data_IF_797196586775
#
_entry.id   IF_797196586775
#
_cell.length_a   1.000
_cell.length_b   1.000
_cell.length_c   1.000
_cell.angle_alpha   90.00
_cell.angle_beta   90.00
_cell.angle_gamma   90.00
#
_symmetry.space_group_name_H-M   'P 1'
#
loop_
_entity.id
_entity.type
_entity.pdbx_description
1 polymer ?
#
# COMPACT_ATOMS: atom_id res chain seq x y z
N UNK A 1 2.21 -21.36 -12.82
CA UNK A 1 1.46 -20.97 -11.81
C UNK A 1 2.80 -20.10 -10.94
N UNK A 2 2.50 -18.40 -10.59
CA UNK A 2 3.34 -17.62 -10.18
C UNK A 2 4.03 -17.78 -8.90
N UNK A 3 5.08 -18.08 -8.64
CA UNK A 3 6.07 -18.38 -7.41
C UNK A 3 4.89 -17.80 -6.22
N UNK A 4 4.31 -16.19 -6.07
CA UNK A 4 3.71 -15.46 -5.31
C UNK A 4 2.22 -16.13 -4.71
N UNK A 5 1.50 -16.48 -5.63
CA UNK A 5 0.47 -17.01 -5.27
C UNK A 5 0.79 -18.49 -5.01
N UNK A 6 1.56 -19.13 -4.90
CA UNK A 6 1.97 -20.42 -3.90
C UNK A 6 2.12 -19.63 -2.54
N UNK A 7 2.89 -18.95 -2.04
CA UNK A 7 3.05 -17.95 -1.28
C UNK A 7 1.84 -17.96 -0.22
N UNK A 8 1.00 -17.59 -1.10
CA UNK A 8 -0.30 -16.90 -0.59
C UNK A 8 -1.04 -18.29 -0.27
N UNK A 9 -1.12 -19.17 -1.12
CA UNK A 9 -1.93 -20.41 -0.50
C UNK A 9 -1.51 -20.89 0.43
N UNK A 10 -0.12 -21.29 0.32
CA UNK A 10 0.95 -21.59 2.11
C UNK A 10 0.45 -20.99 3.36
N UNK A 11 0.42 -19.49 3.02
CA UNK A 11 0.12 -18.91 3.96
C UNK A 11 -1.54 -19.14 4.30
N UNK A 12 -2.37 -18.65 3.30
CA UNK A 12 -3.74 -18.91 4.21
C UNK A 12 -4.12 -20.56 4.84
N UNK A 13 -3.31 -21.68 3.93
CA UNK A 13 -3.06 -22.87 4.61
C UNK A 13 -2.77 -22.79 6.20
N UNK A 14 -1.73 -22.11 6.16
CA UNK A 14 -0.93 -22.24 7.70
C UNK A 14 -1.84 -21.35 8.57
N UNK A 15 -2.32 -20.61 8.01
CA UNK A 15 -3.01 -19.50 9.19
C UNK A 15 -4.39 -20.47 9.70
N UNK A 16 -4.83 -20.86 8.61
CA UNK A 16 -5.97 -21.50 8.49
C UNK A 16 -6.19 -23.09 9.81
N UNK A 17 -5.04 -23.84 9.57
CA UNK A 17 -4.69 -24.79 10.27
C UNK A 17 -4.45 -24.21 11.79
N UNK A 18 -3.55 -23.11 11.92
CA UNK A 18 -3.37 -22.73 13.38
C UNK A 18 -5.01 -21.89 13.64
N UNK A 19 -5.66 -21.61 13.11
CA UNK A 19 -6.91 -21.61 13.63
C UNK A 19 -7.79 -22.52 14.04
N UNK A 20 -7.35 -23.32 13.49
CA UNK A 20 -8.53 -24.88 14.06
C UNK A 20 -8.03 -25.93 14.45
N UNK A 21 -6.23 -25.62 14.92
CA UNK A 21 -5.76 -26.43 16.32
C UNK A 21 -6.31 -25.27 17.30
N UNK A 22 -5.87 -24.27 17.50
CA UNK A 22 -6.31 -23.10 18.48
C UNK A 22 -7.53 -23.39 18.75
N UNK A 23 -8.34 -23.50 18.26
CA UNK A 23 -9.95 -23.72 18.15
C UNK A 23 -10.15 -24.81 19.14
N UNK A 24 -9.28 -25.98 18.63
CA UNK A 24 -9.58 -26.94 19.41
C UNK A 24 -9.16 -26.95 20.74
N UNK A 25 -8.27 -26.63 20.52
CA UNK A 25 -7.54 -26.37 21.94
C UNK A 25 -8.48 -25.81 23.46
N UNK A 26 -9.04 -24.85 22.92
CA UNK A 26 -9.59 -23.85 23.80
C UNK A 26 -11.18 -24.05 23.68
N UNK A 27 -11.95 -24.87 23.04
CA UNK A 27 -13.32 -25.38 23.72
C UNK A 27 -13.90 -26.84 22.84
N UNK A 28 -13.08 -27.66 22.39
CA UNK A 28 -12.39 -29.19 22.08
C UNK A 28 -13.54 -28.74 20.27
N UNK A 29 -14.62 -30.08 20.41
CA UNK A 29 -15.58 -30.00 19.30
C UNK A 29 -16.12 -28.70 18.77
N UNK A 30 -16.52 -27.64 19.98
CA UNK A 30 -17.45 -26.57 19.41
C UNK A 30 -16.43 -25.24 18.83
N UNK A 31 -15.11 -25.47 19.79
CA UNK A 31 -14.10 -24.50 19.40
C UNK A 31 -13.36 -24.75 18.19
N UNK A 32 -13.10 -26.37 17.52
CA UNK A 32 -12.52 -26.58 16.54
C UNK A 32 -14.29 -25.48 15.09
N UNK A 33 -15.37 -25.66 15.63
CA UNK A 33 -15.99 -25.50 14.29
C UNK A 33 -16.42 -24.09 14.26
N UNK A 34 -15.75 -23.24 15.34
CA UNK A 34 -15.62 -21.96 15.40
C UNK A 34 -14.50 -21.55 14.89
N UNK A 35 -13.28 -22.26 14.74
CA UNK A 35 -11.87 -22.05 14.42
C UNK A 35 -11.73 -22.06 12.87
N UNK A 36 -13.05 -23.28 12.28
CA UNK A 36 -12.73 -23.38 11.07
C UNK A 36 -13.74 -22.15 10.58
N UNK A 37 -15.01 -21.98 11.05
CA UNK A 37 -16.08 -20.61 10.75
C UNK A 37 -15.27 -19.10 10.99
N UNK A 38 -14.41 -19.35 11.59
CA UNK A 38 -13.26 -18.08 11.26
C UNK A 38 -12.02 -18.20 10.42
N UNK A 39 -11.88 -19.38 10.24
CA UNK A 39 -10.90 -19.41 9.04
C UNK A 39 -11.14 -19.32 7.65
N UNK A 40 -12.80 -19.68 7.83
CA UNK A 40 -13.44 -19.62 6.34
C UNK A 40 -14.09 -17.76 5.85
N UNK A 41 -14.01 -17.72 7.52
CA UNK A 41 -14.22 -16.24 7.62
C UNK A 41 -13.54 -15.08 6.58
N UNK A 42 -12.07 -15.69 7.45
CA UNK A 42 -10.47 -14.97 6.97
C UNK A 42 -10.14 -15.11 6.00
N UNK A 43 -10.52 -16.36 5.14
CA UNK A 43 -10.01 -16.28 3.88
C UNK A 43 -11.46 -16.06 2.88
N UNK A 44 -12.25 -15.88 3.20
CA UNK A 44 -13.49 -15.38 2.47
C UNK A 44 -12.83 -14.01 2.10
N UNK A 45 -12.61 -13.08 3.19
CA UNK A 45 -12.66 -12.03 3.53
C UNK A 45 -11.49 -11.43 2.82
N UNK A 46 -9.96 -12.36 2.66
CA UNK A 46 -8.73 -12.10 2.05
C UNK A 46 -8.95 -12.28 0.55
N UNK A 47 -10.12 -13.09 -0.07
CA UNK A 47 -10.45 -13.18 -1.24
C UNK A 47 -11.13 -12.22 -2.33
N UNK A 48 -12.17 -11.84 -1.44
CA UNK A 48 -12.84 -11.39 -1.83
C UNK A 48 -12.81 -9.89 -1.65
N UNK A 49 -11.94 -8.95 -0.90
CA UNK A 49 -11.38 -8.32 -0.44
C UNK A 49 -10.26 -7.79 -1.74
N UNK A 50 -10.05 -8.71 -2.56
CA UNK A 50 -8.97 -8.76 -3.98
C UNK A 50 -9.35 -7.08 -4.33
N UNK A 51 -10.00 -6.37 -4.91
CA UNK A 51 -9.80 -4.97 -5.42
C UNK A 51 -9.27 -4.19 -3.79
N UNK A 52 -8.03 -3.48 -4.17
CA UNK A 52 -7.46 -2.68 -3.40
C UNK A 52 -8.62 -1.75 -2.64
N UNK A 53 -8.73 -1.66 -1.14
CA UNK A 53 -9.60 -0.50 -0.39
C UNK A 53 -9.00 0.87 -1.06
N UNK A 54 -7.98 0.89 -1.24
CA UNK A 54 -6.73 2.33 -1.53
C UNK A 54 -7.73 2.71 -2.68
N UNK A 55 -7.71 1.59 -3.83
CA UNK A 55 -8.03 2.08 -5.62
C UNK A 55 -9.55 2.48 -5.37
N UNK A 56 -10.80 2.08 -4.68
CA UNK A 56 -11.93 1.84 -4.55
C UNK A 56 -11.83 3.40 -3.77
N UNK A 57 -10.96 3.74 -2.29
CA UNK A 57 -11.17 4.93 -1.77
C UNK A 57 -10.96 6.17 -2.65
N UNK A 58 -10.15 5.98 -3.37
CA UNK A 58 -9.74 7.24 -4.12
C UNK A 58 -10.60 7.14 -5.76
N UNK A 59 -11.54 6.37 -5.69
CA UNK A 59 -12.27 6.41 -6.96
C UNK A 59 -11.54 6.18 -8.45
N UNK A 60 -10.13 5.05 -8.21
CA UNK A 60 -9.31 5.07 -9.36
C UNK A 60 -9.74 4.52 -10.82
N UNK A 61 -9.62 4.90 -11.52
CA UNK A 61 -10.12 4.52 -12.83
C UNK A 61 -9.45 4.05 -14.03
N UNK A 62 -9.40 2.50 -14.25
CA UNK A 62 -8.50 2.42 -14.89
C UNK A 62 -8.00 3.09 -16.36
N UNK A 63 -6.97 3.69 -16.64
CA UNK A 63 -6.26 4.16 -17.72
C UNK A 63 -6.31 3.02 -19.23
N UNK A 64 -7.67 3.36 -19.83
CA UNK A 64 -7.76 2.73 -21.19
C UNK A 64 -7.97 3.59 -21.91
N UNK A 65 -7.26 3.19 -23.42
CA UNK A 65 -7.35 4.20 -24.67
C UNK A 65 -6.05 4.80 -24.55
N UNK A 66 -6.49 6.13 -25.12
CA UNK A 66 -5.21 6.99 -25.47
C UNK A 66 -4.33 7.72 -24.10
N UNK A 67 -2.58 7.19 -24.48
CA UNK A 67 -2.17 7.26 -23.34
C UNK A 67 -0.83 8.92 -23.88
N UNK A 68 -1.33 9.70 -24.10
CA UNK A 68 -0.83 10.91 -24.44
C UNK A 68 0.72 11.09 -23.79
N UNK A 69 0.75 10.10 -22.90
CA UNK A 69 2.36 10.87 -21.84
C UNK A 69 3.06 9.42 -22.28
N UNK A 70 2.73 8.39 -22.83
CA UNK A 70 3.12 7.18 -23.16
C UNK A 70 3.77 6.85 -21.97
N UNK A 71 2.76 6.56 -20.98
CA UNK A 71 3.41 5.49 -19.73
C UNK A 71 2.99 4.28 -19.47
N UNK A 72 2.29 4.06 -20.46
CA UNK A 72 2.20 2.27 -21.22
C UNK A 72 3.32 1.42 -20.85
N UNK A 73 4.15 2.08 -22.56
CA UNK A 73 5.25 2.00 -22.80
C UNK A 73 6.57 2.17 -21.56
N UNK A 74 6.80 3.16 -20.80
CA UNK A 74 7.66 3.29 -20.20
C UNK A 74 7.40 1.85 -18.87
N UNK A 75 5.96 1.88 -18.32
CA UNK A 75 5.40 0.85 -17.52
C UNK A 75 5.75 -0.90 -18.14
N UNK A 76 6.08 -0.96 -19.56
CA UNK A 76 6.14 -2.25 -20.01
C UNK A 76 7.61 -2.12 -19.92
N UNK A 77 8.51 -1.38 -20.19
CA UNK A 77 9.81 -1.26 -20.58
C UNK A 77 10.21 -1.43 -18.88
N UNK A 78 9.80 -0.19 -17.69
CA UNK A 78 10.64 -0.51 -16.48
C UNK A 78 10.38 -2.32 -15.87
N UNK A 79 9.21 -2.89 -16.05
CA UNK A 79 8.40 -4.10 -15.95
C UNK A 79 9.72 -5.23 -16.28
N UNK A 80 9.70 -5.11 -17.48
CA UNK A 80 10.21 -5.97 -18.26
C UNK A 80 12.34 -6.24 -17.80
N UNK A 81 12.34 -5.20 -17.81
CA UNK A 81 13.46 -4.97 -17.03
C UNK A 81 14.07 -5.92 -15.49
N UNK A 82 12.81 -5.53 -15.01
CA UNK A 82 12.86 -6.17 -13.33
C UNK A 82 12.37 -7.60 -13.28
N UNK A 83 12.23 -8.16 -14.57
CA UNK A 83 11.39 -9.27 -14.45
C UNK A 83 9.60 -9.63 -13.98
N UNK A 84 8.81 -8.35 -13.98
CA UNK A 84 7.74 -8.38 -13.28
C UNK A 84 6.71 -8.04 -14.63
N UNK A 85 5.46 -8.59 -14.14
CA UNK A 85 4.52 -8.79 -14.82
C UNK A 85 4.12 -7.24 -15.06
N UNK A 86 3.64 -6.19 -16.41
CA UNK A 86 2.91 -5.48 -16.44
C UNK A 86 2.15 -4.88 -15.94
N UNK A 87 2.31 -4.20 -14.53
CA UNK A 87 1.48 -3.54 -14.00
C UNK A 87 0.10 -2.85 -14.52
N UNK A 88 -1.60 -2.54 -13.76
CA UNK A 88 -2.43 -2.07 -14.51
C UNK A 88 -2.22 -0.51 -14.22
N UNK A 89 -2.40 0.27 -15.01
CA UNK A 89 -2.63 2.16 -14.49
C UNK A 89 -3.59 2.95 -14.50
N UNK A 90 -4.05 3.11 -13.34
CA UNK A 90 -5.17 4.03 -12.69
C UNK A 90 -5.19 5.35 -13.11
N UNK A 91 -5.82 6.23 -13.43
CA UNK A 91 -6.15 7.71 -13.01
C UNK A 91 -6.76 7.51 -11.70
N UNK A 92 -6.19 8.96 -10.55
CA UNK A 92 -7.30 8.84 -9.80
C UNK A 92 -7.54 10.02 -9.54
N UNK A 93 -8.76 10.88 -9.80
CA UNK A 93 -9.49 12.36 -9.75
C UNK A 93 -8.83 12.70 -8.66
N UNK A 94 -7.62 13.08 -8.10
CA UNK A 94 -7.28 14.39 -7.07
C UNK A 94 -6.14 14.88 -7.47
N UNK A 95 -6.66 15.88 -7.05
CA UNK A 95 -5.58 17.40 -7.36
C UNK A 95 -4.67 17.52 -6.92
N UNK A 96 -4.60 16.79 -5.68
CA UNK A 96 -2.94 16.69 -5.02
C UNK A 96 -2.24 15.76 -5.65
N UNK A 97 -0.57 16.21 -5.90
CA UNK A 97 0.44 15.24 -6.97
C UNK A 97 0.99 14.20 -6.31
N UNK A 98 0.31 13.12 -6.30
CA UNK A 98 0.44 11.58 -5.43
C UNK A 98 0.76 10.73 -6.60
N UNK A 99 1.16 9.65 -6.05
CA UNK A 99 1.23 8.42 -7.19
C UNK A 99 1.22 7.03 -5.35
N UNK A 100 0.65 5.95 -5.90
CA UNK A 100 0.81 4.63 -5.23
C UNK A 100 1.16 3.46 -5.75
N UNK A 101 1.58 2.87 -5.42
CA UNK A 101 1.34 1.14 -5.87
C UNK A 101 0.56 0.57 -4.98
N UNK A 102 -0.35 -0.83 -5.70
CA UNK A 102 -0.79 -1.95 -4.79
C UNK A 102 -0.67 -3.12 -5.61
N UNK A 103 -0.38 -4.38 -4.77
CA UNK A 103 0.13 -5.57 -5.49
C UNK A 103 -1.21 -6.07 -4.68
N UNK A 104 -2.11 -6.95 -5.66
CA UNK A 104 -2.48 -7.69 -5.08
C UNK A 104 -1.95 -9.27 -5.43
N UNK A 105 -2.21 -9.73 -4.54
CA UNK A 105 -1.09 -11.57 -4.46
C UNK A 105 -1.04 -12.40 -5.44
N UNK A 106 -2.24 -12.01 -6.02
CA UNK A 106 -2.73 -13.41 -7.03
C UNK A 106 -2.89 -12.81 -8.52
N UNK A 107 -2.89 -11.23 -8.63
CA UNK A 107 -3.27 -10.77 -9.31
C UNK A 107 -1.74 -9.65 -10.04
N UNK A 108 -1.99 -9.17 -10.97
CA UNK A 108 -1.30 -7.60 -11.78
C UNK A 108 -1.21 -7.02 -10.46
N UNK A 109 0.03 -6.47 -10.54
CA UNK A 109 0.07 -5.18 -9.64
C UNK A 109 -0.36 -3.97 -10.36
N UNK A 110 -0.85 -3.05 -9.36
CA UNK A 110 -1.28 -1.26 -9.88
C UNK A 110 -1.02 -0.41 -9.82
N UNK A 111 -0.33 0.67 -10.91
CA UNK A 111 0.14 1.85 -10.14
C UNK A 111 -1.36 2.51 -10.56
N UNK A 112 -1.40 3.60 -9.54
CA UNK A 112 -1.92 4.87 -9.16
C UNK A 112 -1.75 5.71 -9.59
N UNK A 113 -1.97 7.00 -10.39
CA UNK A 113 -1.18 8.36 -10.73
C UNK A 113 -2.47 9.47 -10.22
N UNK A 114 -2.25 10.55 -9.86
CA UNK A 114 -3.28 11.37 -9.60
C UNK A 114 -3.70 12.26 -10.91
N UNK A 115 -4.40 13.13 -10.57
CA UNK A 115 -4.65 14.20 -12.07
C UNK A 115 -4.05 14.95 -11.58
N UNK A 116 -3.61 15.82 -10.79
CA UNK A 116 -2.79 16.32 -10.56
C UNK A 116 -1.46 16.61 -10.97
N UNK A 117 -0.67 15.13 -10.59
CA UNK A 117 0.77 14.83 -11.00
C UNK A 117 0.69 14.64 -12.69
N UNK A 118 -0.05 14.55 -13.37
CA UNK A 118 -0.32 14.18 -14.34
C UNK A 118 -0.02 15.53 -15.21
N UNK A 119 -1.05 16.54 -14.42
CA UNK A 119 -1.21 18.39 -14.65
C UNK A 119 0.01 18.55 -14.71
N UNK A 120 0.81 18.54 -13.80
CA UNK A 120 1.66 19.40 -13.29
C UNK A 120 3.14 19.17 -13.22
N UNK A 121 3.33 17.90 -13.83
CA UNK A 121 4.99 17.09 -13.27
C UNK A 121 5.34 17.28 -15.05
N UNK A 122 6.17 17.28 -15.37
CA UNK A 122 6.69 16.78 -16.76
C UNK A 122 7.12 15.33 -16.97
N UNK A 123 6.85 15.31 -18.64
CA UNK A 123 7.38 13.78 -18.76
C UNK A 123 8.40 13.21 -18.12
N UNK A 124 9.28 13.69 -18.12
CA UNK A 124 10.81 13.41 -17.31
C UNK A 124 10.52 12.74 -15.53
N UNK A 125 9.33 13.84 -15.35
CA UNK A 125 9.74 13.59 -13.58
C UNK A 125 8.20 12.78 -13.86
N UNK A 126 7.35 12.56 -14.67
CA UNK A 126 6.49 11.52 -14.15
C UNK A 126 7.15 9.41 -14.77
N UNK A 127 8.12 9.53 -15.90
CA UNK A 127 9.33 8.88 -15.84
C UNK A 127 9.79 8.15 -14.79
N UNK A 128 10.41 9.13 -13.78
CA UNK A 128 10.99 9.07 -12.33
C UNK A 128 10.13 8.42 -11.45
N UNK A 129 8.66 9.02 -11.64
CA UNK A 129 7.68 8.75 -10.26
C UNK A 129 7.57 7.09 -11.15
N UNK A 130 7.29 6.41 -12.41
CA UNK A 130 6.69 5.20 -12.88
C UNK A 130 8.30 4.24 -12.35
N UNK A 131 9.01 4.78 -12.59
CA UNK A 131 10.26 3.50 -12.29
C UNK A 131 10.75 3.69 -10.43
N UNK A 132 9.74 4.72 -9.81
CA UNK A 132 9.99 4.22 -8.41
C UNK A 132 8.46 3.69 -8.25
N UNK A 133 7.77 3.82 -8.69
CA UNK A 133 6.33 2.76 -8.46
C UNK A 133 6.67 1.18 -9.01
N UNK A 134 7.40 0.98 -10.27
CA UNK A 134 7.75 -0.21 -10.27
C UNK A 134 8.55 -0.95 -9.03
N UNK A 135 9.67 -0.57 -9.04
CA UNK A 135 10.85 -0.76 -7.81
C UNK A 135 9.80 -1.19 -6.66
N UNK A 136 9.28 -0.14 -6.29
CA UNK A 136 8.38 -0.47 -4.85
C UNK A 136 7.50 -1.73 -5.58
N UNK A 137 6.24 -2.19 -6.36
CA UNK A 137 5.99 -3.04 -6.62
C UNK A 137 7.10 -4.46 -6.88
N UNK A 138 8.29 -4.38 -7.17
CA UNK A 138 9.10 -5.47 -6.77
C UNK A 138 9.23 -6.08 -5.50
N UNK A 139 9.35 -4.67 -4.61
CA UNK A 139 9.76 -4.96 -3.27
C UNK A 139 8.18 -5.61 -2.51
N UNK A 140 6.85 -5.07 -2.89
CA UNK A 140 6.23 -5.29 -2.10
C UNK A 140 5.52 -7.10 -2.64
N UNK A 141 6.37 -7.26 -3.71
CA UNK A 141 6.00 -9.33 -4.03
C UNK A 141 6.86 -9.73 -3.58
N UNK A 142 7.98 -9.03 -2.65
CA UNK A 142 8.68 -10.26 -1.65
C UNK A 142 7.62 -10.62 -0.76
N UNK A 143 7.81 -11.92 -0.24
CA UNK A 143 6.89 -12.78 0.44
C UNK A 143 6.15 -11.88 2.22
N UNK A 144 7.52 -11.37 2.55
CA UNK A 144 7.34 -10.98 4.11
C UNK A 144 6.33 -9.56 3.74
N UNK A 145 6.79 -8.98 2.89
CA UNK A 145 5.47 -7.45 2.90
C UNK A 145 4.36 -7.68 2.55
N UNK A 146 4.18 -8.36 1.17
CA UNK A 146 3.04 -8.69 0.66
C UNK A 146 1.76 -9.74 1.88
N UNK A 147 2.08 -10.13 2.74
CA UNK A 147 1.44 -11.13 3.28
C UNK A 147 1.30 -9.82 4.44
N UNK A 148 2.41 -9.62 5.06
CA UNK A 148 1.55 -8.03 6.04
C UNK A 148 1.05 -7.59 5.91
N UNK A 149 1.26 -6.92 4.49
CA UNK A 149 0.02 -5.90 4.07
C UNK A 149 -1.30 -6.33 3.97
N UNK A 150 -0.98 -7.60 3.57
CA UNK A 150 -2.55 -8.58 3.72
C UNK A 150 -3.72 -8.55 4.67
N UNK A 151 -2.31 -8.96 5.55
CA UNK A 151 -2.77 -9.24 7.00
C UNK A 151 -3.12 -7.96 7.97
N UNK A 152 -2.77 -6.87 7.33
CA UNK A 152 -3.02 -5.59 8.24
C UNK A 152 -3.98 -4.63 7.63
N UNK A 153 -3.99 -5.33 5.97
CA UNK A 153 -5.57 -4.78 5.75
C UNK A 153 -6.48 -5.74 6.07
N UNK A 154 -6.90 -6.85 6.53
CA UNK A 154 -7.62 -7.74 7.16
C UNK A 154 -7.82 -7.37 8.23
N UNK A 155 -7.47 -7.42 9.42
CA UNK A 155 -6.93 -6.69 10.58
C UNK A 155 -7.96 -5.30 10.72
N UNK A 156 -7.55 -4.57 10.18
CA UNK A 156 -8.27 -2.92 9.84
C UNK A 156 -9.93 -3.47 9.46
N UNK A 157 -10.19 -4.41 8.40
CA UNK A 157 -11.31 -4.18 7.97
C UNK A 157 -11.94 -4.80 8.94
N UNK A 158 -11.64 -5.93 9.06
CA UNK A 158 -12.09 -6.72 10.45
C UNK A 158 -12.73 -5.26 11.32
N UNK A 159 -12.09 -4.55 12.10
CA UNK A 159 -12.52 -3.34 12.61
C UNK A 159 -13.84 -2.63 12.08
N UNK A 160 -13.57 -2.43 10.80
CA UNK A 160 -14.78 -2.00 9.98
C UNK A 160 -16.26 -2.31 9.91
N UNK A 161 -16.29 -3.97 9.71
CA UNK A 161 -16.79 -4.65 9.78
C UNK A 161 -17.70 -4.88 11.23
N UNK A 162 -17.06 -4.54 12.05
CA UNK A 162 -17.52 -4.71 13.18
C UNK A 162 -18.22 -3.32 13.74
N UNK A 163 -17.78 -2.26 13.14
CA UNK A 163 -18.02 -1.49 13.79
C UNK A 163 -19.35 -0.78 12.68
N UNK A 164 -19.55 -1.52 11.03
CA UNK A 164 -20.49 -1.58 10.57
C UNK A 164 -22.00 -2.48 11.23
N UNK A 165 -21.30 -3.34 11.70
CA UNK A 165 -22.61 -4.67 12.33
C UNK A 165 -23.00 -3.61 13.94
N UNK A 166 -22.38 -2.69 14.61
CA UNK A 166 -22.23 -2.80 15.75
C UNK A 166 -23.29 -1.10 15.79
N UNK A 167 -24.65 -1.98 16.14
CA UNK A 167 -26.07 -1.22 16.23
C UNK A 167 -25.43 0.51 16.93
N UNK A 168 -26.05 1.55 16.04
CA UNK A 168 -25.53 3.02 16.28
C UNK A 168 -26.23 3.69 17.99
N UNK A 169 -27.36 2.84 18.11
CA UNK A 169 -28.21 3.29 19.21
C UNK A 169 -27.58 3.18 20.99
N UNK A 170 -26.70 2.13 20.83
CA UNK A 170 -26.25 1.81 22.39
C UNK A 170 -24.77 3.01 23.02
N UNK A 171 -24.46 3.93 22.35
CA UNK A 171 -23.76 4.80 22.71
C UNK A 171 -24.68 6.28 22.63
N UNK A 172 -25.25 6.86 23.79
CA UNK A 172 -25.74 7.92 23.68
C UNK A 172 -24.98 9.22 24.27
N UNK A 173 -23.93 9.37 22.75
CA UNK A 173 -23.38 10.61 22.54
C UNK A 173 -23.18 10.43 20.96
N UNK A 174 -24.29 11.95 21.07
CA UNK A 174 -24.58 12.49 19.51
C UNK A 174 -23.48 13.37 18.67
N UNK A 175 -22.66 13.07 18.93
CA UNK A 175 -21.24 13.60 18.03
C UNK A 175 -20.06 12.84 17.64
N UNK A 176 -20.21 12.83 15.78
CA UNK A 176 -19.18 12.18 15.23
C UNK A 176 -19.60 10.62 15.32
N UNK A 177 -19.22 10.31 13.69
CA UNK A 177 -19.11 8.79 13.64
C UNK A 177 -18.03 7.49 14.68
N UNK A 178 -18.38 7.43 15.79
CA UNK A 178 -16.95 6.76 16.19
C UNK A 178 -16.64 5.58 15.75
N UNK A 179 -15.81 5.23 15.14
CA UNK A 179 -15.22 3.67 15.15
C UNK A 179 -15.03 3.41 15.81
N UNK A 180 -14.95 2.51 16.81
CA UNK A 180 -14.22 2.77 18.45
C UNK A 180 -13.50 0.81 17.59
N UNK A 181 -14.27 -0.14 16.98
CA UNK A 181 -13.01 -1.01 16.62
C UNK A 181 -11.79 -0.67 15.50
N UNK A 182 -12.38 0.31 14.90
CA UNK A 182 -11.30 0.45 13.89
C UNK A 182 -10.48 1.11 14.95
N UNK A 183 -10.61 2.13 15.52
CA UNK A 183 -9.26 2.87 16.56
C UNK A 183 -8.72 1.71 17.55
N UNK A 184 -9.46 0.44 17.49
CA UNK A 184 -8.73 -0.30 18.26
C UNK A 184 -8.05 -1.67 17.28
N UNK A 185 -8.42 -1.97 16.45
CA UNK A 185 -7.63 -2.46 15.19
C UNK A 185 -6.60 -1.65 14.71
N UNK A 186 -6.19 -0.43 13.87
CA UNK A 186 -5.65 0.26 13.26
C UNK A 186 -4.45 0.35 13.84
N UNK A 187 -4.27 0.71 15.05
CA UNK A 187 -2.79 -0.01 15.92
C UNK A 187 -2.13 -1.34 15.69
N UNK A 188 -2.65 -1.75 15.46
CA UNK A 188 -2.41 -3.57 15.34
C UNK A 188 -2.02 -3.80 13.96
N UNK A 189 -2.76 -3.03 13.27
CA UNK A 189 -2.40 -3.29 11.82
C UNK A 189 -1.16 -2.65 11.35
N UNK A 190 -1.28 -1.54 11.39
CA UNK A 190 0.10 -0.18 11.40
C UNK A 190 1.00 -0.75 12.01
N UNK A 191 0.98 -1.87 13.00
CA UNK A 191 2.32 -2.51 13.86
C UNK A 191 2.79 -3.76 12.81
N UNK A 192 1.89 -4.36 12.40
CA UNK A 192 2.25 -5.37 11.39
C UNK A 192 2.70 -4.59 10.28
N UNK A 193 2.56 -3.90 10.06
CA UNK A 193 3.18 -2.74 8.57
C UNK A 193 4.37 -2.40 8.71
N UNK A 194 4.90 -1.90 9.96
CA UNK A 194 6.79 -1.27 10.35
C UNK A 194 7.34 -2.74 10.66
N UNK A 195 6.82 -3.92 11.40
CA UNK A 195 7.48 -4.53 11.33
C UNK A 195 7.93 -5.71 9.79
N UNK A 196 7.01 -5.17 8.45
CA UNK A 196 7.45 -5.97 7.55
C UNK A 196 8.41 -4.96 6.48
N UNK A 197 7.94 -3.45 6.57
CA UNK A 197 7.53 -2.44 5.67
C UNK A 197 9.17 -1.81 6.51
N UNK A 198 10.73 -1.78 6.47
CA UNK A 198 12.18 -1.25 6.83
C UNK A 198 12.01 0.15 6.36
N UNK A 199 12.40 0.87 6.60
CA UNK A 199 13.09 2.41 6.49
C UNK A 199 14.24 1.93 4.85
N UNK A 200 15.25 0.63 5.44
CA UNK A 200 16.25 0.41 4.05
C UNK A 200 15.01 -0.33 2.64
N UNK A 201 14.10 -0.73 2.84
CA UNK A 201 13.79 -0.73 1.73
C UNK A 201 12.89 0.46 1.05
N UNK A 202 12.93 1.82 1.46
CA UNK A 202 12.77 2.90 0.64
C UNK A 202 13.72 3.33 -0.11
N UNK A 203 15.23 3.30 0.42
CA UNK A 203 16.48 3.62 0.46
C UNK A 203 16.82 2.65 -1.01
N UNK A 204 16.43 1.40 -1.03
CA UNK A 204 16.79 0.56 -1.73
C UNK A 204 15.77 1.09 -3.25
N UNK A 205 14.51 0.94 -2.92
CA UNK A 205 13.80 1.26 -4.11
C UNK A 205 14.11 3.19 -4.63
N UNK A 206 14.82 3.80 -4.22
CA UNK A 206 15.53 4.88 -4.59
C UNK A 206 16.66 5.07 -5.25
N UNK A 207 17.70 3.82 -4.99
CA UNK A 207 18.76 3.50 -5.50
C UNK A 207 18.32 3.04 -7.31
N UNK A 208 17.39 1.92 -7.18
CA UNK A 208 17.27 1.26 -8.13
C UNK A 208 16.63 1.90 -9.23
N UNK A 209 15.37 2.65 -8.41
CA UNK A 209 14.56 3.22 -9.63
C UNK A 209 15.47 4.83 -10.04
N UNK A 210 16.74 5.17 -9.40
CA UNK A 210 17.56 6.47 -10.23
C UNK A 210 18.78 5.50 -10.92
N UNK A 211 18.80 4.29 -10.70
CA UNK A 211 19.56 3.02 -11.69
C UNK A 211 18.80 2.59 -13.15
N UNK A 212 17.73 2.78 -13.27
CA UNK A 212 16.87 2.30 -14.13
C UNK A 212 16.56 3.91 -15.42
N UNK A 213 16.61 4.95 -14.69
CA UNK A 213 16.22 6.26 -15.61
C UNK A 213 17.06 7.00 -15.77
N UNK A 214 18.68 6.30 -14.98
CA UNK A 214 20.21 6.53 -15.38
C UNK A 214 20.52 8.17 -14.79
N UNK A 215 19.14 8.44 -13.83
CA UNK A 215 19.26 10.18 -13.63
C UNK A 215 18.84 10.26 -11.93
N UNK A 216 20.01 10.37 -11.24
CA UNK A 216 19.97 10.22 -9.56
C UNK A 216 19.24 11.97 -9.23
N UNK A 217 19.70 12.98 -9.76
CA UNK A 217 19.12 14.47 -9.93
C UNK A 217 17.72 14.50 -9.99
N UNK A 218 17.44 13.87 -10.90
CA UNK A 218 15.87 14.22 -11.32
C UNK A 218 15.12 13.40 -10.27
N UNK A 219 15.50 11.82 -10.13
CA UNK A 219 14.82 11.88 -8.92
C UNK A 219 14.91 12.40 -7.25
N UNK A 220 15.48 12.65 -7.36
CA UNK A 220 16.09 13.36 -5.88
C UNK A 220 15.05 14.79 -6.13
N UNK A 221 14.99 15.30 -7.39
CA UNK A 221 14.22 16.34 -7.68
C UNK A 221 12.71 16.34 -7.26
N UNK A 222 12.32 14.91 -7.69
CA UNK A 222 10.64 14.66 -8.02
C UNK A 222 10.39 14.28 -6.43
N UNK A 223 11.25 13.38 -5.60
CA UNK A 223 10.94 13.44 -4.26
C UNK A 223 10.78 14.62 -3.65
N UNK A 224 11.72 15.23 -3.23
CA UNK A 224 11.83 16.76 -3.03
C UNK A 224 10.31 17.10 -3.00
N UNK A 225 9.99 17.66 -4.47
CA UNK A 225 8.82 18.23 -4.84
C UNK A 225 7.48 17.82 -4.44
N UNK A 226 7.77 16.36 -4.30
CA UNK A 226 6.54 15.81 -3.64
C UNK A 226 6.30 15.92 -2.43
N UNK A 227 7.26 15.69 -1.66
CA UNK A 227 7.23 15.78 -0.22
C UNK A 227 6.56 17.43 -0.15
N UNK A 228 7.33 18.53 -0.66
CA UNK A 228 6.90 19.32 -0.18
C UNK A 228 5.20 19.95 -0.60
N UNK A 229 4.97 18.91 -2.12
CA UNK A 229 3.38 19.31 -1.97
C UNK A 229 2.61 18.71 -0.80
N UNK A 230 3.42 17.42 -0.24
CA UNK A 230 2.49 16.85 0.56
C UNK A 230 2.20 17.16 1.64
N UNK A 231 3.10 18.30 1.99
CA UNK A 231 3.32 19.07 3.00
C UNK A 231 2.52 20.35 3.10
N UNK A 232 1.96 20.89 1.68
CA UNK A 232 1.26 21.85 1.82
C UNK A 232 -0.47 21.58 1.49
N UNK A 233 -0.62 20.24 0.87
CA UNK A 233 -1.27 19.59 0.73
C UNK A 233 -2.13 18.11 1.21
N UNK A 234 -1.56 17.87 2.16
CA UNK A 234 -1.44 16.52 2.81
C UNK A 234 -2.91 16.00 2.66
N UNK A 235 -3.30 14.86 2.10
CA UNK A 235 -4.57 13.92 2.02
C UNK A 235 -4.24 12.73 3.63
N UNK A 236 -5.60 12.27 3.33
CA UNK A 236 -5.31 11.51 4.85
C UNK A 236 -6.10 9.98 4.17
N UNK A 237 -5.05 9.04 3.36
CA UNK A 237 -5.25 7.79 3.39
C UNK A 237 -5.99 6.80 3.88
N UNK A 238 -6.76 6.14 3.81
CA UNK A 238 -6.97 4.89 4.94
C UNK A 238 -6.30 4.33 5.47
N UNK A 239 -6.01 3.93 6.52
CA UNK A 239 -5.46 3.05 7.77
C UNK A 239 -4.70 2.56 7.03
N UNK A 240 -3.64 2.16 7.48
CA UNK A 240 -2.17 1.28 6.87
C UNK A 240 -2.20 1.49 5.66
N UNK A 241 -1.85 2.49 4.16
CA UNK A 241 -2.03 2.24 3.41
C UNK A 241 -1.18 3.16 3.15
N UNK A 242 -0.32 4.38 3.87
CA UNK A 242 0.27 5.53 3.66
C UNK A 242 1.81 4.73 3.05
N UNK A 243 2.20 3.62 3.65
CA UNK A 243 3.47 3.51 3.18
C UNK A 243 3.25 2.50 1.49
N UNK A 244 2.06 2.42 0.96
CA UNK A 244 1.70 2.81 -0.10
C UNK A 244 2.48 3.65 -1.63
N UNK A 245 2.36 4.93 -0.42
CA UNK A 245 2.71 5.89 -1.58
C UNK A 245 4.28 6.15 -1.74
N UNK A 246 4.49 7.31 -2.90
CA UNK A 246 6.17 7.64 -2.96
C UNK A 246 6.63 8.61 -2.03
N UNK A 247 6.25 9.06 -1.59
CA UNK A 247 6.22 10.39 -0.30
C UNK A 247 4.84 9.97 0.98
N UNK A 248 5.19 10.74 1.73
CA UNK A 248 4.39 9.93 3.13
C UNK A 248 2.79 11.42 2.47
N UNK A 249 1.65 10.76 2.51
CA UNK A 249 0.54 11.60 1.96
C UNK A 249 0.18 12.46 2.87
N UNK A 250 0.57 12.25 3.89
CA UNK A 250 -0.16 12.90 5.78
C UNK A 250 1.22 14.12 5.83
N UNK A 251 2.17 14.45 4.97
CA UNK A 251 3.27 15.31 5.67
C UNK A 251 3.13 14.95 6.79
N UNK A 252 3.45 16.25 7.40
CA UNK A 252 3.92 16.45 9.17
C UNK A 252 2.76 16.12 10.05
N UNK A 253 1.59 16.27 9.44
CA UNK A 253 0.06 15.98 10.24
C UNK A 253 0.87 14.36 11.30
N UNK A 254 1.42 13.28 10.23
CA UNK A 254 1.96 11.90 10.94
C UNK A 254 2.71 12.02 12.85
N UNK A 255 1.83 11.78 13.24
CA UNK A 255 2.30 11.50 14.57
C UNK A 255 3.47 10.59 14.70
N UNK A 256 4.84 11.08 14.88
CA UNK A 256 6.33 10.54 14.99
C UNK A 256 5.73 9.04 15.37
N UNK A 257 4.65 8.42 16.39
CA UNK A 257 4.89 6.96 16.06
C UNK A 257 4.23 6.11 15.26
N UNK A 258 3.98 7.06 14.20
CA UNK A 258 2.87 6.31 13.17
C UNK A 258 3.92 6.88 11.80
N UNK A 259 4.84 7.15 11.43
CA UNK A 259 6.11 7.47 10.33
C UNK A 259 6.09 6.22 9.64
N UNK A 260 5.38 6.41 8.54
CA UNK A 260 5.86 5.20 7.35
C UNK A 260 6.76 5.55 6.79
N UNK A 261 7.01 6.54 6.62
CA UNK A 261 8.61 7.08 5.58
C UNK A 261 9.96 7.47 5.91
N UNK A 262 10.63 7.16 5.96
CA UNK A 262 11.98 8.10 6.25
C UNK A 262 11.91 9.65 5.93
N UNK A 263 12.94 9.88 6.17
CA UNK A 263 12.29 11.64 6.10
C UNK A 263 13.07 11.94 4.82
N UNK A 264 12.51 13.17 4.38
CA UNK A 264 13.19 13.15 2.73
C UNK A 264 15.21 13.81 3.00
N UNK A 265 15.10 14.04 3.95
CA UNK A 265 16.62 14.27 3.91
C UNK A 265 17.42 13.44 4.09
N UNK A 266 17.13 12.13 4.84
CA UNK A 266 17.74 11.21 4.42
C UNK A 266 17.77 10.23 3.55
N UNK A 267 16.25 10.19 2.83
CA UNK A 267 16.50 9.86 1.49
C UNK A 267 17.24 10.37 0.78
N UNK A 268 17.30 11.60 -0.04
CA UNK A 268 18.09 12.32 -0.51
C UNK A 268 19.56 12.21 -0.29
N UNK A 269 20.05 11.97 1.10
CA UNK A 269 21.36 11.52 1.38
C UNK A 269 22.05 10.51 0.57
N UNK A 270 20.97 9.60 1.34
CA UNK A 270 21.21 8.30 0.42
C UNK A 270 21.61 8.29 -0.57
N UNK A 271 20.82 8.83 -1.60
CA UNK A 271 20.53 8.76 -2.99
C UNK A 271 21.43 9.62 -3.67
N UNK A 272 22.37 10.80 -3.10
CA UNK A 272 22.81 11.35 -3.34
C UNK A 272 24.38 11.02 -3.03
N UNK A 273 24.46 10.77 -1.87
CA UNK A 273 25.60 10.56 -0.67
C UNK A 273 25.71 12.45 -0.12
N UNK A 274 25.04 13.12 -0.18
CA UNK A 274 25.08 14.54 0.49
C UNK A 274 23.67 15.61 0.63
N UNK A 275 23.07 16.04 1.37
CA UNK A 275 21.81 16.76 1.40
C UNK A 275 22.13 18.16 0.38
N UNK A 276 21.88 17.54 -0.72
CA UNK A 276 21.37 19.13 -1.70
C UNK A 276 20.60 19.89 -0.79
N UNK A 277 21.59 21.31 -0.45
CA UNK A 277 20.93 22.54 0.31
C UNK A 277 20.46 23.35 -0.98
#
# INVERSE_FOLDING_TARGET
MNANSTKVWIFILISSLTLLILGYELGERLGLLIGFATAMGLNFFVFFYGESPLLKAYHAKPLRGQDPWGLTELLEKYSDHLGLPVPNLYLVPLQNETAFCVNQSWRKGSVALSSGLLQNFSKEDLEAVLAYQVCSLKKLDRFGVGVTSTLANAVVGLGRLLDHLWPPNYFLLKTHKQRPFLKLFAPLGWGLIKLANSHRGFYENDLHAAELIHDRFRLAEVLWRLEGLAQTQPLQPPPCSSHLFIVSPEGDRQKLFFKSHPSIEARLQKLMGYYPI
#
